data_IF_208932626267
#
_entry.id   IF_208932626267
#
_cell.length_a   1.000
_cell.length_b   1.000
_cell.length_c   1.000
_cell.angle_alpha   90.00
_cell.angle_beta   90.00
_cell.angle_gamma   90.00
#
_symmetry.space_group_name_H-M   'P 1'
#
loop_
_entity.id
_entity.type
_entity.pdbx_description
1 polymer ?
#
# COMPACT_ATOMS: atom_id res chain seq x y z
N UNK A 1 4.48 -15.95 4.01
CA UNK A 1 3.76 -14.72 4.56
C UNK A 1 3.37 -15.30 6.04
N UNK A 2 2.45 -15.77 5.89
CA UNK A 2 1.86 -16.28 7.67
C UNK A 2 3.07 -16.90 8.67
N UNK A 3 3.70 -18.05 8.03
CA UNK A 3 4.51 -18.08 9.32
C UNK A 3 5.71 -17.83 9.64
N UNK A 4 5.84 -16.75 8.71
CA UNK A 4 7.42 -15.90 9.16
C UNK A 4 6.76 -14.60 9.80
N UNK A 5 5.63 -14.09 9.88
CA UNK A 5 5.18 -13.33 10.77
C UNK A 5 5.05 -13.96 11.87
N UNK A 6 4.47 -15.42 12.14
CA UNK A 6 3.68 -15.95 13.62
C UNK A 6 2.22 -15.89 13.25
N UNK A 7 1.88 -15.46 12.27
CA UNK A 7 -0.03 -15.28 12.07
C UNK A 7 -0.59 -16.34 13.00
N UNK A 8 -0.26 -17.17 13.37
CA UNK A 8 -0.93 -18.70 14.17
C UNK A 8 -2.25 -18.54 13.37
N UNK A 9 -2.93 -18.43 14.29
CA UNK A 9 -5.20 -18.35 13.77
C UNK A 9 -5.59 -16.96 13.85
N UNK A 10 -4.48 -15.35 13.57
CA UNK A 10 -5.02 -14.95 13.51
C UNK A 10 -5.11 -14.60 11.66
N UNK A 11 -6.93 -14.80 11.07
CA UNK A 11 -7.17 -15.14 9.74
C UNK A 11 -7.84 -13.45 9.28
N UNK A 12 -8.01 -12.51 10.15
CA UNK A 12 -8.73 -11.42 9.94
C UNK A 12 -10.08 -11.57 10.03
N UNK A 13 -10.97 -12.75 10.92
CA UNK A 13 -11.95 -13.37 11.06
C UNK A 13 -12.70 -12.09 12.01
N UNK A 14 -13.88 -11.53 11.24
CA UNK A 14 -14.62 -10.19 11.86
C UNK A 14 -14.58 -9.17 11.58
N UNK A 15 -12.98 -9.05 10.06
CA UNK A 15 -12.50 -7.65 9.92
C UNK A 15 -13.32 -7.69 8.52
N UNK A 16 -13.43 -5.89 8.07
CA UNK A 16 -13.08 -6.04 6.68
C UNK A 16 -12.10 -5.03 6.05
N UNK A 17 -11.44 -5.28 5.35
CA UNK A 17 -10.41 -4.55 4.99
C UNK A 17 -10.95 -3.33 3.69
N UNK A 18 -10.13 -2.40 3.45
CA UNK A 18 -10.65 -1.34 2.60
C UNK A 18 -9.35 -1.31 1.57
N UNK A 19 -9.36 -1.37 0.35
CA UNK A 19 -8.53 -0.85 -0.50
C UNK A 19 -8.69 0.38 -1.64
N UNK A 20 -7.22 0.88 -1.40
CA UNK A 20 -7.83 2.36 -2.51
C UNK A 20 -7.00 1.75 -4.00
N UNK A 21 -7.98 2.08 -4.81
CA UNK A 21 -7.38 1.56 -6.57
C UNK A 21 -7.36 2.06 -7.40
N UNK A 22 -6.48 2.30 -8.44
CA UNK A 22 -6.49 3.72 -9.22
C UNK A 22 -6.94 2.47 -10.99
N UNK A 23 -7.37 1.36 -10.62
CA UNK A 23 -7.39 0.39 -11.67
C UNK A 23 -8.35 -0.22 -11.55
N UNK A 24 -9.27 -0.88 -12.55
CA UNK A 24 -9.84 -2.32 -12.40
C UNK A 24 -9.09 -3.38 -12.88
N UNK A 25 -9.79 -4.67 -12.18
CA UNK A 25 -9.19 -5.74 -12.59
C UNK A 25 -10.13 -7.35 -13.30
N UNK A 26 -9.30 -7.86 -13.18
CA UNK A 26 -10.11 -9.57 -13.93
C UNK A 26 -10.55 -10.38 -12.71
N UNK A 27 -11.62 -10.32 -11.92
CA UNK A 27 -11.81 -11.36 -10.89
C UNK A 27 -11.59 -13.15 -11.53
N UNK A 28 -11.69 -13.52 -12.65
CA UNK A 28 -11.16 -14.62 -12.99
C UNK A 28 -9.51 -14.58 -12.73
N UNK A 29 -8.74 -13.46 -12.59
CA UNK A 29 -7.21 -13.72 -12.13
C UNK A 29 -6.90 -14.29 -10.69
N UNK A 30 -7.76 -13.44 -9.77
CA UNK A 30 -7.65 -14.01 -8.46
C UNK A 30 -8.12 -15.29 -8.29
N UNK A 31 -9.17 -15.77 -9.37
CA UNK A 31 -9.57 -17.38 -8.84
C UNK A 31 -8.61 -18.25 -9.28
N UNK A 32 -8.19 -17.78 -10.21
CA UNK A 32 -7.05 -18.66 -11.23
C UNK A 32 -5.36 -19.10 -10.14
N UNK A 33 -4.97 -17.42 -9.32
CA UNK A 33 -4.38 -17.50 -8.35
C UNK A 33 -4.52 -18.36 -7.47
N UNK A 34 -5.78 -18.63 -6.49
CA UNK A 34 -5.98 -19.80 -5.59
C UNK A 34 -6.22 -20.84 -5.78
N UNK A 35 -6.60 -21.50 -6.99
CA UNK A 35 -6.70 -22.41 -7.85
C UNK A 35 -4.94 -23.33 -7.69
N UNK A 36 -3.93 -21.99 -7.88
CA UNK A 36 -2.91 -22.45 -8.42
C UNK A 36 -2.49 -22.41 -7.30
N UNK A 37 -2.52 -22.18 -6.21
CA UNK A 37 -1.54 -21.90 -4.88
C UNK A 37 -2.53 -23.06 -3.96
N UNK A 38 -3.53 -23.82 -4.63
CA UNK A 38 -4.02 -24.73 -3.79
C UNK A 38 -4.73 -24.63 -3.04
N UNK A 39 -5.24 -23.62 -3.02
CA UNK A 39 -6.16 -22.10 -1.62
C UNK A 39 -7.78 -22.42 -2.53
N UNK A 40 -8.46 -22.06 -1.68
CA UNK A 40 -10.19 -21.61 -1.69
C UNK A 40 -9.92 -20.01 -1.02
N UNK A 41 -10.56 -19.15 -1.90
CA UNK A 41 -10.91 -17.91 -1.18
C UNK A 41 -12.33 -18.22 -1.09
N UNK A 42 -12.62 -17.54 0.39
CA UNK A 42 -14.16 -17.26 0.13
C UNK A 42 -15.04 -16.38 0.70
N UNK A 43 -13.56 -15.13 1.16
CA UNK A 43 -13.81 -13.52 1.27
C UNK A 43 -14.45 -12.80 -0.08
N UNK A 44 -15.46 -12.42 0.49
CA UNK A 44 -16.65 -11.83 -0.58
C UNK A 44 -15.55 -10.30 -0.96
N UNK A 45 -15.49 -9.70 -2.35
CA UNK A 45 -14.97 -8.93 -2.49
C UNK A 45 -15.66 -8.00 -2.97
N UNK A 46 -16.12 -6.74 -2.75
CA UNK A 46 -17.12 -5.80 -2.98
C UNK A 46 -16.49 -4.41 -3.77
N UNK A 47 -17.06 -4.16 -5.26
CA UNK A 47 -16.21 -3.27 -5.65
C UNK A 47 -17.01 -1.55 -5.62
N UNK A 48 -16.70 -1.04 -5.19
CA UNK A 48 -17.12 0.54 -5.08
C UNK A 48 -15.93 1.11 -5.79
N UNK A 49 -17.39 1.37 -7.31
CA UNK A 49 -16.77 2.41 -7.97
C UNK A 49 -17.07 4.10 -7.54
N UNK A 50 -15.91 5.00 -7.47
CA UNK A 50 -15.62 6.19 -7.36
C UNK A 50 -15.59 6.87 -8.66
N UNK A 51 -16.09 8.20 -8.98
CA UNK A 51 -15.89 9.22 -9.61
C UNK A 51 -15.30 8.72 -10.65
N UNK A 52 -16.41 8.12 -11.60
CA UNK A 52 -16.24 7.68 -12.91
C UNK A 52 -14.82 6.48 -13.02
N UNK A 53 -14.48 5.66 -12.43
CA UNK A 53 -13.36 4.66 -12.18
C UNK A 53 -14.40 3.69 -12.40
N UNK A 54 -13.43 2.13 -12.37
CA UNK A 54 -13.88 1.01 -13.68
C UNK A 54 -13.50 0.12 -12.58
N UNK A 55 -14.66 -0.98 -12.53
CA UNK A 55 -13.99 -2.31 -11.92
C UNK A 55 -13.38 -3.40 -13.01
N UNK A 56 -13.83 -3.15 -13.95
CA UNK A 56 -12.97 -3.92 -15.19
C UNK A 56 -12.00 -3.37 -15.95
N UNK A 57 -11.72 -2.07 -15.92
CA UNK A 57 -10.87 -1.65 -17.38
C UNK A 57 -9.18 -1.24 -16.67
N UNK A 58 -8.67 -1.28 -17.08
CA UNK A 58 -7.32 -0.76 -17.31
C UNK A 58 -6.50 0.04 -18.48
N UNK A 59 -5.59 0.66 -17.93
CA UNK A 59 -4.75 1.24 -19.40
C UNK A 59 -3.61 0.07 -19.64
N UNK A 60 -3.10 -0.26 -18.48
CA UNK A 60 -1.87 -1.29 -18.78
C UNK A 60 -1.92 -2.80 -17.77
N UNK A 61 -1.43 -3.33 -18.28
CA UNK A 61 -1.07 -4.48 -17.55
C UNK A 61 -0.71 -4.70 -16.46
N UNK A 62 -0.10 -3.48 -16.05
CA UNK A 62 1.11 -2.87 -14.81
C UNK A 62 -0.09 -2.48 -13.47
N UNK A 63 -0.82 -1.44 -13.71
CA UNK A 63 -1.81 -1.60 -13.38
C UNK A 63 -2.78 -2.38 -12.52
N UNK A 64 -3.55 -3.17 -13.41
CA UNK A 64 -4.16 -4.14 -12.91
C UNK A 64 -3.29 -5.21 -12.31
N UNK A 65 -1.86 -5.61 -12.42
CA UNK A 65 -1.01 -6.10 -11.81
C UNK A 65 -1.10 -5.88 -10.38
N UNK A 66 -1.32 -4.56 -10.29
CA UNK A 66 -0.55 -4.17 -8.55
C UNK A 66 -2.06 -4.26 -7.92
N UNK A 67 -3.14 -4.26 -9.17
CA UNK A 67 -4.49 -4.46 -8.03
C UNK A 67 -5.05 -5.84 -7.84
N UNK A 68 -4.44 -6.79 -8.50
CA UNK A 68 -4.14 -8.19 -8.41
C UNK A 68 -3.49 -8.67 -7.64
N UNK A 69 -2.19 -7.49 -7.17
CA UNK A 69 -1.27 -8.20 -6.17
C UNK A 69 -1.83 -7.69 -4.53
N UNK A 70 -2.30 -6.57 -4.62
CA UNK A 70 -3.01 -6.37 -3.25
C UNK A 70 -4.02 -7.04 -2.68
N UNK A 71 -5.27 -7.65 -3.53
CA UNK A 71 -6.19 -8.65 -3.51
C UNK A 71 -5.92 -9.63 -3.12
N UNK A 72 -4.61 -10.60 -3.99
CA UNK A 72 -4.38 -12.08 -3.73
C UNK A 72 -3.32 -11.63 -2.25
N UNK A 73 -2.25 -11.09 -2.26
CA UNK A 73 -1.78 -11.05 -1.20
C UNK A 73 -2.35 -11.01 0.40
N UNK A 74 -2.93 -9.70 0.17
CA UNK A 74 -4.54 -9.50 1.21
C UNK A 74 -4.88 -10.32 1.77
N UNK A 75 -5.69 -11.44 1.04
CA UNK A 75 -6.52 -12.62 1.33
C UNK A 75 -6.01 -13.66 1.40
N UNK A 76 -4.49 -13.88 0.91
CA UNK A 76 -3.66 -14.85 1.47
C UNK A 76 -3.36 -14.90 2.88
N UNK A 77 -2.82 -13.39 3.08
CA UNK A 77 -2.30 -13.37 4.17
C UNK A 77 -3.19 -13.51 5.41
N UNK A 78 -4.72 -12.98 5.07
CA UNK A 78 -6.23 -12.69 5.89
C UNK A 78 -7.37 -13.45 5.64
N UNK A 79 -7.01 -14.81 5.31
CA UNK A 79 -8.39 -15.49 4.50
C UNK A 79 -9.83 -15.54 5.44
N UNK A 80 -9.66 -15.26 6.87
CA UNK A 80 -10.87 -15.02 7.10
C UNK A 80 -11.46 -13.51 6.89
N UNK A 81 -10.98 -13.11 6.22
CA UNK A 81 -12.00 -11.48 6.54
C UNK A 81 -13.23 -11.69 6.04
N UNK A 82 -14.61 -10.94 6.97
CA UNK A 82 -15.59 -11.04 6.96
C UNK A 82 -15.77 -10.20 5.48
N UNK A 83 -15.24 -9.31 4.70
CA UNK A 83 -15.21 -8.87 3.16
C UNK A 83 -14.39 -8.02 3.00
N UNK A 84 -13.44 -7.96 1.73
CA UNK A 84 -12.86 -6.98 1.40
C UNK A 84 -13.30 -6.13 0.41
N UNK A 85 -13.05 -4.65 0.45
CA UNK A 85 -13.76 -3.46 -0.06
C UNK A 85 -13.10 -3.03 -1.28
N UNK A 86 -13.05 -2.89 -2.28
CA UNK A 86 -12.14 -2.28 -3.18
C UNK A 86 -12.94 -1.00 -3.58
N UNK A 87 -12.07 0.04 -3.38
CA UNK A 87 -12.39 1.46 -3.34
C UNK A 87 -11.84 2.44 -4.83
N UNK A 88 -12.22 2.09 -5.86
CA UNK A 88 -12.24 1.80 -7.05
C UNK A 88 -11.89 3.59 -8.00
N UNK A 89 -10.91 4.24 -8.26
CA UNK A 89 -10.96 5.50 -8.83
C UNK A 89 -10.71 5.32 -10.40
N UNK A 90 -10.67 6.57 -11.24
CA UNK A 90 -10.22 6.01 -12.64
C UNK A 90 -8.32 6.52 -12.16
N UNK A 91 -8.17 5.26 -13.97
CA UNK A 91 -6.70 5.44 -13.68
C UNK A 91 -5.77 6.63 -14.00
N UNK A 92 -7.11 8.27 -14.77
CA UNK A 92 -6.31 8.94 -15.22
C UNK A 92 -6.56 10.34 -14.00
N UNK A 93 -6.36 9.75 -12.40
CA UNK A 93 -6.67 10.98 -11.72
C UNK A 93 -5.79 12.39 -12.34
N UNK A 94 -5.96 13.00 -11.59
CA UNK A 94 -4.97 14.56 -11.30
C UNK A 94 -5.76 14.95 -10.06
N UNK A 95 -4.90 16.43 -9.71
CA UNK A 95 -5.59 16.76 -8.31
C UNK A 95 -6.55 16.52 -8.00
N UNK A 96 -6.49 15.58 -6.84
CA UNK A 96 -7.95 16.24 -6.09
C UNK A 96 -8.97 14.73 -6.35
N UNK A 97 -8.51 13.89 -7.40
CA UNK A 97 -9.64 12.66 -7.66
C UNK A 97 -9.21 11.50 -6.45
N UNK A 98 -8.04 11.59 -6.08
CA UNK A 98 -7.50 10.56 -4.75
C UNK A 98 -8.80 10.65 -3.51
N UNK A 99 -8.83 12.19 -3.39
CA UNK A 99 -9.90 12.75 -2.50
C UNK A 99 -11.35 11.99 -2.57
N UNK A 100 -11.60 11.66 -3.59
CA UNK A 100 -13.31 10.81 -3.63
C UNK A 100 -12.62 10.16 -3.64
N UNK A 101 -11.81 8.98 -3.38
CA UNK A 101 -11.35 7.46 -2.73
C UNK A 101 -11.43 7.83 -1.48
N UNK A 102 -11.25 8.69 -0.77
CA UNK A 102 -11.05 8.94 0.81
C UNK A 102 -12.09 9.45 1.27
N UNK A 103 -12.82 10.19 0.69
CA UNK A 103 -13.89 10.74 1.37
C UNK A 103 -14.77 9.57 1.18
N UNK A 104 -15.19 9.05 0.07
CA UNK A 104 -16.07 7.75 0.21
C UNK A 104 -15.01 6.72 1.33
N UNK A 105 -14.06 6.61 1.38
CA UNK A 105 -13.79 5.59 2.98
C UNK A 105 -13.95 6.29 4.53
N UNK A 106 -13.78 6.81 4.32
CA UNK A 106 -14.23 7.55 5.41
C UNK A 106 -15.77 7.57 5.80
N UNK A 107 -16.42 8.09 4.60
CA UNK A 107 -17.93 8.37 4.76
C UNK A 107 -18.81 6.90 4.90
N UNK A 108 -18.20 5.92 4.17
CA UNK A 108 -18.77 4.53 4.36
C UNK A 108 -18.24 4.08 6.01
N UNK A 109 -17.19 4.51 6.41
CA UNK A 109 -16.93 3.89 7.69
C UNK A 109 -16.91 2.22 8.07
N UNK A 110 -17.10 1.45 7.34
CA UNK A 110 -17.14 0.38 7.30
C UNK A 110 -15.93 -0.69 7.39
N UNK A 111 -14.59 -0.34 6.93
CA UNK A 111 -13.72 -1.07 6.91
C UNK A 111 -12.87 0.10 7.99
N UNK A 112 -12.21 -0.98 9.00
CA UNK A 112 -11.39 -0.25 9.86
C UNK A 112 -10.27 -0.53 9.90
N UNK A 113 -9.39 -1.48 9.05
CA UNK A 113 -8.09 -1.24 8.13
C UNK A 113 -8.55 -0.47 6.74
N UNK A 114 -7.14 0.16 6.30
CA UNK A 114 -7.45 1.01 4.85
C UNK A 114 -6.14 0.76 4.38
N UNK A 115 -5.73 0.15 3.01
CA UNK A 115 -4.65 0.00 2.30
C UNK A 115 -4.56 0.92 0.90
N UNK A 116 -3.47 1.58 0.68
CA UNK A 116 -2.82 1.92 0.01
C UNK A 116 -1.61 1.47 -0.66
N UNK A 117 -1.74 1.43 -2.45
CA UNK A 117 -0.07 1.01 -2.94
C UNK A 117 0.28 2.31 -3.83
N UNK A 118 -0.64 2.90 -3.83
CA UNK A 118 -0.56 4.18 -5.23
C UNK A 118 0.38 5.29 -4.37
N UNK A 119 0.95 6.15 -5.22
CA UNK A 119 1.44 7.63 -4.94
C UNK A 119 0.84 8.28 -5.72
N UNK A 120 1.19 9.92 -5.55
CA UNK A 120 1.27 10.64 -6.49
C UNK A 120 2.00 12.20 -6.40
N UNK A 121 2.13 13.20 -6.84
CA UNK A 121 2.94 14.25 -6.49
C UNK A 121 2.40 15.46 -8.07
N UNK A 122 1.92 16.34 -7.85
CA UNK A 122 1.99 17.14 -6.52
C UNK A 122 0.89 16.51 -5.91
N UNK A 123 1.19 16.73 -4.25
CA UNK A 123 0.28 15.90 -3.29
C UNK A 123 -0.80 17.27 -2.85
N UNK A 124 -1.62 17.24 -2.44
CA UNK A 124 -3.08 17.89 -1.98
C UNK A 124 -3.27 17.58 -0.24
N UNK A 125 -2.45 18.19 0.61
CA UNK A 125 -2.50 17.41 1.80
C UNK A 125 -3.79 18.29 2.41
N UNK A 126 -4.15 19.76 1.97
CA UNK A 126 -5.18 20.49 2.52
C UNK A 126 -6.71 19.46 1.96
N UNK A 127 -6.32 19.43 1.18
CA UNK A 127 -8.09 18.02 0.38
C UNK A 127 -7.90 17.17 1.18
N UNK A 128 -6.92 16.53 1.56
CA UNK A 128 -6.55 14.72 1.79
C UNK A 128 -6.46 14.64 3.23
N UNK A 129 -5.98 15.28 3.84
CA UNK A 129 -5.69 15.10 5.84
C UNK A 129 -6.64 15.61 6.14
N UNK A 130 -7.37 15.85 6.02
CA UNK A 130 -9.38 16.27 6.08
C UNK A 130 -9.82 14.73 6.42
N UNK A 131 -9.81 13.86 4.74
CA UNK A 131 -10.53 12.93 5.34
C UNK A 131 -9.61 11.84 6.26
N UNK A 132 -8.12 11.37 6.41
CA UNK A 132 -6.88 11.10 7.26
C UNK A 132 -7.84 11.46 8.79
N UNK A 133 -7.92 12.62 9.21
CA UNK A 133 -8.03 13.18 10.32
C UNK A 133 -9.43 12.79 10.62
N UNK A 134 -10.16 11.91 9.72
CA UNK A 134 -11.62 11.68 10.30
C UNK A 134 -11.53 10.19 9.90
N UNK A 135 -10.88 9.40 9.47
CA UNK A 135 -10.41 8.26 9.73
C UNK A 135 -9.96 7.67 10.97
N UNK A 136 -8.79 8.43 11.04
CA UNK A 136 -8.20 8.22 12.62
C UNK A 136 -9.29 8.72 14.07
N UNK A 137 -10.30 9.83 13.68
CA UNK A 137 -11.23 10.20 14.59
C UNK A 137 -12.23 8.87 15.04
N UNK A 138 -12.92 8.11 14.03
CA UNK A 138 -14.04 6.81 13.77
C UNK A 138 -13.02 5.76 13.91
N UNK A 139 -11.84 5.75 14.24
CA UNK A 139 -10.95 3.81 14.94
C UNK A 139 -10.76 3.80 13.21
N UNK A 140 -10.77 4.09 12.29
CA UNK A 140 -9.99 3.54 11.10
C UNK A 140 -8.22 4.08 10.76
N UNK A 141 -7.59 2.83 10.30
CA UNK A 141 -6.33 2.76 10.67
C UNK A 141 -6.30 2.86 8.49
N UNK A 142 -5.36 3.99 8.24
CA UNK A 142 -4.83 4.04 6.69
C UNK A 142 -2.99 3.97 6.44
N UNK A 143 -2.84 2.78 5.81
CA UNK A 143 -1.50 2.16 5.85
C UNK A 143 -1.10 2.99 4.21
N UNK A 144 0.30 3.36 4.14
CA UNK A 144 0.38 3.87 2.53
C UNK A 144 1.14 3.22 2.50
N UNK A 145 2.16 2.93 1.34
CA UNK A 145 3.67 2.94 1.37
C UNK A 145 4.25 3.54 1.39
N UNK A 146 5.87 3.41 1.55
CA UNK A 146 7.10 4.69 2.28
C UNK A 146 7.72 4.64 0.75
N UNK A 147 7.31 3.96 -0.62
CA UNK A 147 7.77 4.08 -1.86
C UNK A 147 9.04 3.00 -1.88
N UNK A 148 9.62 3.14 -3.30
CA UNK A 148 10.34 1.88 -4.00
C UNK A 148 12.01 2.53 -4.48
N UNK A 149 12.02 3.81 -4.05
CA UNK A 149 13.31 4.34 -4.84
C UNK A 149 14.03 4.48 -3.68
N UNK A 150 14.53 4.18 -2.69
CA UNK A 150 15.46 4.30 -1.68
C UNK A 150 15.06 5.66 -0.56
N UNK A 151 15.65 5.62 0.59
CA UNK A 151 15.44 6.72 1.52
C UNK A 151 16.49 8.00 0.86
N UNK A 152 16.14 9.10 1.40
CA UNK A 152 16.35 10.01 1.10
C UNK A 152 17.47 10.44 -0.37
N UNK A 153 16.55 10.11 -1.48
CA UNK A 153 16.59 10.13 -2.84
C UNK A 153 16.03 11.53 -3.78
N UNK A 154 16.90 11.95 -4.82
CA UNK A 154 16.40 13.25 -5.34
C UNK A 154 16.28 14.40 -4.41
N UNK A 155 15.53 15.19 -4.62
CA UNK A 155 15.49 16.73 -4.32
C UNK A 155 14.13 16.91 -3.21
N UNK A 156 13.95 15.79 -3.11
CA UNK A 156 12.84 15.34 -2.12
C UNK A 156 13.36 14.48 -0.78
N UNK A 157 12.98 14.76 0.43
CA UNK A 157 13.64 14.38 1.13
C UNK A 157 12.93 12.09 1.34
N UNK A 158 11.40 12.64 1.09
CA UNK A 158 11.10 11.31 0.85
C UNK A 158 10.77 11.58 -0.49
N UNK A 159 10.73 10.70 -1.25
CA UNK A 159 10.72 9.90 -2.71
C UNK A 159 9.69 9.86 -3.50
N UNK A 160 8.71 9.69 -2.55
CA UNK A 160 7.50 8.44 -3.17
C UNK A 160 6.01 9.66 -2.52
N UNK A 161 6.54 10.84 -1.98
CA UNK A 161 5.76 11.87 -1.90
C UNK A 161 4.01 11.75 -0.82
N UNK A 162 3.14 12.09 -1.37
CA UNK A 162 1.66 11.99 -0.61
C UNK A 162 1.07 10.79 -0.93
N UNK A 163 0.60 9.80 0.09
CA UNK A 163 0.26 10.43 1.14
C UNK A 163 1.23 9.34 2.25
N UNK A 164 2.29 9.38 2.07
CA UNK A 164 3.28 8.99 2.77
C UNK A 164 3.86 9.72 3.88
N UNK A 165 3.80 11.52 3.46
CA UNK A 165 4.08 12.50 4.23
C UNK A 165 3.02 12.62 5.48
N UNK A 166 1.93 12.19 5.17
CA UNK A 166 0.83 12.69 5.86
C UNK A 166 0.85 11.91 7.23
N UNK A 167 0.93 13.03 8.61
CA UNK A 167 0.56 12.69 9.89
C UNK A 167 0.08 11.30 10.54
N UNK A 168 -1.77 11.50 9.89
CA UNK A 168 -2.74 10.30 10.31
C UNK A 168 -2.85 9.45 9.63
N UNK A 169 -1.74 9.05 8.71
CA UNK A 169 -1.45 8.11 8.18
C UNK A 169 -0.47 6.87 8.58
N UNK A 170 -0.28 5.36 8.91
CA UNK A 170 0.91 4.52 9.12
C UNK A 170 1.37 4.23 7.86
N UNK A 171 3.02 4.68 7.58
CA UNK A 171 3.47 4.38 6.39
C UNK A 171 4.37 2.97 6.51
N UNK A 172 3.76 2.63 5.71
CA UNK A 172 4.71 0.88 6.12
C UNK A 172 6.10 0.72 4.48
N UNK A 173 7.11 0.68 5.00
CA UNK A 173 8.14 0.25 4.86
C UNK A 173 8.84 -0.69 4.17
N UNK A 174 9.80 -1.08 2.95
CA UNK A 174 9.74 -2.05 2.94
C UNK A 174 11.10 -2.82 3.19
N UNK A 175 11.19 -4.66 3.48
CA UNK A 175 11.94 -5.45 3.77
C UNK A 175 12.23 -6.28 3.08
N UNK A 176 13.75 -7.30 3.27
CA UNK A 176 14.20 -8.30 2.37
C UNK A 176 14.46 -9.66 3.45
N UNK A 177 13.13 -10.21 3.53
CA UNK A 177 12.65 -11.30 4.61
C UNK A 177 13.76 -12.63 4.23
N UNK A 178 14.24 -13.16 5.08
CA UNK A 178 14.70 -14.48 4.80
C UNK A 178 14.28 -15.24 5.58
N UNK A 179 13.40 -16.41 5.40
CA UNK A 179 12.97 -17.84 5.87
C UNK A 179 13.93 -18.90 6.19
N UNK A 180 13.00 -19.82 7.31
CA UNK A 180 14.03 -20.87 7.48
C UNK A 180 13.53 -22.35 6.08
N UNK A 181 13.84 -21.89 4.84
CA UNK A 181 13.09 -22.30 3.96
C UNK A 181 11.49 -22.14 3.46
N UNK A 182 11.07 -22.35 2.49
CA UNK A 182 9.84 -22.22 1.52
C UNK A 182 8.64 -22.57 3.14
N UNK A 183 8.22 -21.54 2.46
CA UNK A 183 6.93 -21.52 4.12
C UNK A 183 7.29 -21.30 5.24
N UNK A 184 8.91 -21.62 5.91
CA UNK A 184 8.89 -21.39 6.99
C UNK A 184 8.87 -19.97 7.42
N UNK A 185 9.48 -20.35 9.08
CA UNK A 185 9.53 -19.48 10.18
C UNK A 185 10.54 -18.30 9.42
N UNK A 186 10.64 -17.12 10.15
CA UNK A 186 11.47 -15.91 9.79
C UNK A 186 12.60 -16.57 10.93
N UNK A 187 13.90 -15.92 9.55
CA UNK A 187 15.07 -16.34 10.11
C UNK A 187 15.80 -15.18 10.24
N UNK A 188 15.96 -14.03 9.51
CA UNK A 188 16.12 -12.66 8.85
C UNK A 188 15.76 -11.53 8.41
N UNK A 189 15.54 -10.42 8.68
CA UNK A 189 15.11 -9.43 7.82
C UNK A 189 15.86 -8.34 7.86
N UNK A 190 16.29 -7.36 6.95
CA UNK A 190 16.77 -6.56 6.45
C UNK A 190 16.41 -5.34 6.11
N UNK A 191 16.52 -4.07 5.66
CA UNK A 191 16.03 -3.17 4.62
C UNK A 191 16.45 -3.47 3.30
N UNK A 192 15.24 -3.48 2.48
CA UNK A 192 15.09 -3.54 1.39
C UNK A 192 15.86 -2.41 0.32
N UNK A 193 16.80 -3.58 -0.04
CA UNK A 193 17.43 -2.27 -1.46
C UNK A 193 18.33 -3.43 -2.40
N UNK A 194 17.68 -3.66 -3.62
CA UNK A 194 18.18 -4.19 -4.31
C UNK A 194 17.78 -3.68 -5.81
N UNK A 195 18.96 -3.77 -6.96
CA UNK A 195 19.35 -3.95 -8.10
C UNK A 195 18.71 -2.13 -8.40
N UNK A 196 18.87 -1.13 -7.54
CA UNK A 196 18.14 0.18 -7.93
C UNK A 196 17.10 0.50 -7.45
N UNK A 197 16.62 -0.23 -6.40
CA UNK A 197 15.16 0.22 -5.62
C UNK A 197 15.16 -0.68 -4.13
N UNK A 198 14.40 -0.25 -3.24
CA UNK A 198 14.26 -0.05 -2.07
C UNK A 198 13.49 0.63 -1.36
N UNK A 199 13.29 0.47 -0.02
CA UNK A 199 12.20 1.07 0.89
C UNK A 199 12.45 2.66 0.95
N UNK A 200 11.60 3.10 0.39
CA UNK A 200 11.60 4.51 0.38
C UNK A 200 11.40 5.04 2.34
N UNK A 201 11.62 6.23 2.83
CA UNK A 201 11.95 6.75 3.71
C UNK A 201 12.45 7.93 3.61
N UNK A 202 12.09 8.99 4.83
CA UNK A 202 13.05 10.32 4.86
C UNK A 202 11.93 10.92 6.12
N UNK A 203 12.22 12.02 6.50
CA UNK A 203 11.63 13.08 6.66
C UNK A 203 10.54 13.91 5.88
N UNK A 204 9.43 14.17 6.17
CA UNK A 204 8.06 14.60 5.29
C UNK A 204 8.53 16.24 5.14
N UNK A 205 9.09 16.05 4.04
CA UNK A 205 9.58 17.45 3.45
C UNK A 205 9.51 17.73 1.64
N UNK A 206 8.62 18.01 1.49
CA UNK A 206 8.96 18.10 0.11
C UNK A 206 9.10 19.06 -0.52
N UNK A 207 9.50 19.73 0.20
CA UNK A 207 9.32 21.77 0.22
C UNK A 207 8.33 22.86 -0.23
N UNK A 208 7.35 21.55 0.20
CA UNK A 208 6.15 22.39 -0.39
C UNK A 208 5.14 22.34 0.86
N UNK A 209 5.02 20.73 1.62
CA UNK A 209 4.05 20.60 2.98
C UNK A 209 5.72 19.89 4.09
N UNK A 210 4.80 20.40 4.71
CA UNK A 210 5.47 19.92 6.15
C UNK A 210 4.78 19.43 7.41
N UNK A 211 5.47 18.14 7.74
CA UNK A 211 4.56 17.75 8.59
C UNK A 211 5.55 17.58 9.80
N UNK A 212 4.87 17.93 11.11
CA UNK A 212 5.91 17.69 12.08
C UNK A 212 6.06 16.31 12.59
N UNK A 213 7.38 16.18 13.36
CA UNK A 213 7.80 15.36 14.17
C UNK A 213 6.77 15.10 15.41
N UNK A 214 6.05 13.91 15.31
CA UNK A 214 4.99 12.80 16.06
C UNK A 214 5.48 13.04 17.27
N UNK A 215 4.58 13.00 18.40
CA UNK A 215 4.60 12.73 19.85
C UNK A 215 5.22 11.30 20.20
N UNK A 216 5.29 10.37 19.52
CA UNK A 216 5.16 8.89 19.03
C UNK A 216 6.41 8.65 18.47
N UNK A 217 6.81 9.80 17.63
CA UNK A 217 8.48 9.76 17.23
C UNK A 217 9.65 10.47 18.00
N UNK A 218 8.82 11.42 18.58
CA UNK A 218 10.12 12.26 19.20
C UNK A 218 11.37 11.42 20.13
N UNK A 219 10.63 10.65 20.94
CA UNK A 219 11.43 9.78 21.96
C UNK A 219 12.32 8.71 21.27
N UNK A 220 12.43 8.33 20.15
CA UNK A 220 13.21 7.55 19.67
C UNK A 220 14.15 7.87 18.19
N UNK A 221 13.35 8.87 17.67
CA UNK A 221 14.38 10.27 16.85
C UNK A 221 15.30 10.96 17.43
N UNK A 222 16.26 10.60 16.57
CA UNK A 222 17.90 11.71 16.92
C UNK A 222 18.60 11.48 15.98
N UNK A 223 19.52 12.70 15.89
CA UNK A 223 20.81 12.22 14.84
C UNK A 223 21.21 11.54 14.61
N UNK A 224 21.71 10.87 15.59
CA UNK A 224 22.57 9.39 15.21
C UNK A 224 21.71 8.56 14.38
N UNK A 225 20.60 8.69 14.48
CA UNK A 225 19.47 7.39 13.60
C UNK A 225 19.32 7.75 12.49
N UNK A 226 19.87 9.13 12.49
CA UNK A 226 19.70 10.24 10.89
C UNK A 226 17.83 10.61 10.63
N UNK A 227 17.50 10.92 11.93
CA UNK A 227 16.30 11.30 11.74
C UNK A 227 15.96 12.65 12.21
N UNK A 228 14.76 12.93 11.28
CA UNK A 228 14.50 14.84 11.35
C UNK A 228 13.81 14.61 13.05
N UNK A 229 14.51 15.37 13.98
CA UNK A 229 13.72 15.97 15.13
C UNK A 229 12.84 17.22 15.09
N UNK A 230 12.54 17.46 13.62
CA UNK A 230 11.21 18.87 13.85
C UNK A 230 10.16 18.19 12.79
N UNK A 231 10.55 17.42 12.08
CA UNK A 231 9.47 16.53 10.87
C UNK A 231 9.59 15.50 11.14
N UNK A 232 8.05 14.95 10.89
CA UNK A 232 8.08 13.38 10.60
C UNK A 232 8.94 12.62 9.86
N UNK A 233 9.10 11.68 10.54
CA UNK A 233 9.81 10.70 9.95
C UNK A 233 9.47 8.95 8.94
N UNK A 234 9.48 8.86 8.35
CA UNK A 234 8.49 7.58 7.33
C UNK A 234 9.94 6.84 7.24
N UNK A 235 9.60 5.13 6.75
CA UNK A 235 8.60 4.63 7.42
C UNK A 235 8.28 4.83 9.18
N UNK A 236 6.74 4.12 9.03
CA UNK A 236 6.44 3.71 10.66
C UNK A 236 6.58 2.37 11.21
N UNK A 237 6.47 1.67 10.25
CA UNK A 237 6.55 0.18 10.14
C UNK A 237 7.03 -0.52 8.74
N UNK A 238 8.02 -1.34 8.61
CA UNK A 238 8.89 -2.29 7.67
C UNK A 238 8.11 -3.51 7.29
N UNK A 239 7.49 -4.03 6.64
CA UNK A 239 6.89 -5.27 5.92
C UNK A 239 8.49 -5.93 4.83
N UNK A 240 8.00 -6.74 4.57
CA UNK A 240 8.56 -7.89 3.39
C UNK A 240 8.04 -7.42 2.19
N UNK A 241 8.84 -6.77 1.38
CA UNK A 241 8.50 -6.34 -0.27
C UNK A 241 9.60 -6.81 -1.20
N UNK A 242 10.79 -7.36 -1.11
CA UNK A 242 11.89 -7.94 -1.93
C UNK A 242 11.89 -9.02 -1.80
N UNK A 243 10.09 -9.58 -2.42
CA UNK A 243 10.22 -10.76 -3.30
C UNK A 243 9.41 -10.87 -4.49
N UNK A 244 9.80 -12.26 -5.09
CA UNK A 244 9.16 -12.39 -5.96
C UNK A 244 7.44 -12.93 -5.75
N UNK A 245 7.15 -11.65 -5.46
CA UNK A 245 5.46 -12.20 -5.68
C UNK A 245 5.05 -13.15 -6.73
N UNK A 246 4.10 -14.62 -6.37
CA UNK A 246 3.29 -15.00 -7.18
C UNK A 246 2.01 -14.46 -7.00
N UNK A 247 1.60 -14.25 -8.46
CA UNK A 247 0.30 -13.15 -8.69
C UNK A 247 -0.14 -13.67 -10.15
N UNK A 248 -1.91 -13.95 -10.33
CA UNK A 248 -2.24 -13.90 -11.60
C UNK A 248 -2.95 -12.51 -12.10
N UNK A 249 -2.98 -12.35 -13.07
CA UNK A 249 -3.39 -10.68 -13.62
C UNK A 249 -3.62 -10.90 -15.52
N UNK A 250 -4.21 -9.94 -15.90
CA UNK A 250 -3.80 -9.63 -17.68
C UNK A 250 -4.58 -10.78 -18.15
N UNK A 251 -5.92 -11.50 -17.89
CA UNK A 251 -6.66 -12.18 -18.40
C UNK A 251 -6.16 -13.54 -18.33
N UNK A 252 -5.64 -14.20 -17.27
CA UNK A 252 -5.01 -15.59 -16.61
C UNK A 252 -3.44 -15.50 -17.27
N UNK A 253 -2.49 -14.70 -17.41
CA UNK A 253 -1.19 -14.57 -16.97
C UNK A 253 -0.87 -14.57 -15.45
N UNK A 254 -0.12 -15.98 -14.88
CA UNK A 254 0.30 -15.81 -14.10
C UNK A 254 1.85 -16.09 -13.80
N UNK A 255 2.36 -15.38 -13.10
CA UNK A 255 3.98 -15.13 -13.20
C UNK A 255 4.67 -15.11 -11.30
N UNK A 256 5.81 -16.02 -10.87
CA UNK A 256 6.46 -15.77 -9.79
C UNK A 256 7.29 -14.42 -10.39
N UNK A 257 7.09 -13.94 -10.66
CA UNK A 257 8.33 -12.94 -11.25
C UNK A 257 7.72 -11.61 -11.37
N UNK A 258 6.45 -11.35 -10.38
CA UNK A 258 5.87 -9.92 -10.04
C UNK A 258 7.05 -9.78 -8.85
N UNK A 259 7.87 -8.71 -9.36
CA UNK A 259 8.84 -8.00 -8.64
C UNK A 259 8.78 -6.40 -8.74
N UNK A 260 8.61 -5.73 -7.40
CA UNK A 260 8.17 -4.23 -7.15
C UNK A 260 9.17 -3.86 -8.64
N UNK A 261 10.39 -4.61 -9.21
CA UNK A 261 10.86 -3.98 -10.20
C UNK A 261 10.06 -3.43 -11.64
N UNK A 262 8.78 -3.99 -11.44
CA UNK A 262 7.73 -2.83 -12.43
C UNK A 262 7.67 -1.59 -11.39
N UNK A 263 8.59 -0.77 -11.57
CA UNK A 263 7.97 0.43 -10.59
C UNK A 263 6.65 0.95 -10.61
N UNK A 264 5.76 1.44 -9.65
CA UNK A 264 4.37 1.68 -9.49
C UNK A 264 4.88 2.97 -11.04
N UNK A 265 3.93 3.17 -11.87
CA UNK A 265 3.78 3.94 -13.50
C UNK A 265 3.76 5.53 -12.89
N UNK A 266 4.73 6.39 -12.45
CA UNK A 266 4.96 7.53 -12.35
C UNK A 266 3.78 8.02 -13.55
N UNK A 267 2.86 8.45 -12.75
CA UNK A 267 1.65 9.64 -13.60
C UNK A 267 2.22 10.78 -13.63
N UNK A 268 2.78 10.91 -14.69
CA UNK A 268 3.56 12.10 -15.05
C UNK A 268 2.20 12.84 -15.81
N UNK A 269 1.89 13.94 -15.34
CA UNK A 269 0.44 14.88 -15.78
C UNK A 269 0.89 15.08 -17.56
N UNK A 270 -0.13 14.28 -18.50
CA UNK A 270 0.46 14.94 -19.47
C UNK A 270 0.49 16.60 -19.67
N UNK A 271 1.00 17.34 -19.90
CA UNK A 271 1.36 18.84 -20.27
C UNK A 271 0.15 19.08 -21.12
#
# INVERSE_FOLDING_TARGET
>A
MRAAYNMGSNTGSGQTLGLAEFAGYTPSDVSLYFSNIHQTNSVPITNIVVDGGSATTWNNANDEGEVCLDIEQALSVAPGLSQLRLYIGPENFGVGVDGFIFSQMATDNIAKQLSNSWWWSPDDPTTDDPYFMEMATQGQTFFSISGDHGAYTGINLIDEGYPAEDDHVTVVGGTALTTAGAGGAWQSEVVWNDFGEGSGGGPADDGATYFPIQSWQSPVINSSNGGSTTLRNSPDVALQANFVNYICYNNGSCAGNWDSRFPPQRFRPRS
#
